data_IF_842014931795
#
_entry.id   IF_842014931795
#
_cell.length_a   1.000
_cell.length_b   1.000
_cell.length_c   1.000
_cell.angle_alpha   90.00
_cell.angle_beta   90.00
_cell.angle_gamma   90.00
#
_symmetry.space_group_name_H-M   'P 1'
#
loop_
_entity.id
_entity.type
_entity.pdbx_description
1 polymer ?
#
# COMPACT_ATOMS: atom_id res chain seq x y z
N UNK A 1 1.63 22.04 -3.18
CA UNK A 1 1.76 22.10 -4.97
C UNK A 1 1.93 20.41 -4.90
N UNK A 2 0.78 20.00 -5.89
CA UNK A 2 0.88 18.38 -5.91
C UNK A 2 1.99 17.92 -6.68
N UNK A 3 3.17 16.44 -6.12
CA UNK A 3 4.11 16.50 -7.02
C UNK A 3 3.60 15.44 -7.94
N UNK A 4 2.36 14.86 -7.42
CA UNK A 4 1.98 13.35 -8.71
C UNK A 4 0.48 13.90 -8.72
N UNK A 5 -0.04 14.38 -9.63
CA UNK A 5 -1.72 14.35 -10.50
C UNK A 5 -1.82 13.20 -11.56
N UNK A 6 -2.83 12.06 -11.08
CA UNK A 6 -3.34 10.95 -11.74
C UNK A 6 -4.62 11.28 -11.83
N UNK A 7 -5.39 11.55 -12.93
CA UNK A 7 -6.49 11.35 -13.20
C UNK A 7 -7.36 10.62 -14.49
N UNK A 8 -8.36 9.58 -14.44
CA UNK A 8 -9.03 8.57 -15.36
C UNK A 8 -7.82 7.23 -15.62
N UNK A 9 -6.69 7.33 -15.01
CA UNK A 9 -5.90 6.63 -15.37
C UNK A 9 -6.37 4.84 -15.70
N UNK A 10 -5.72 4.62 -17.18
CA UNK A 10 -6.02 3.58 -17.65
C UNK A 10 -5.20 2.66 -18.05
N UNK A 11 -5.15 0.92 -17.42
CA UNK A 11 -4.00 0.08 -18.39
C UNK A 11 -4.91 -1.19 -18.69
N UNK A 12 -4.74 -1.59 -19.59
CA UNK A 12 -5.10 -2.70 -19.96
C UNK A 12 -3.90 -3.71 -20.58
N UNK A 13 -4.43 -5.30 -20.32
CA UNK A 13 -3.36 -6.34 -21.03
C UNK A 13 -4.11 -7.13 -21.53
N UNK A 14 -4.06 -7.37 -22.94
CA UNK A 14 -5.47 -8.17 -23.88
C UNK A 14 -7.05 -7.42 -23.42
N UNK A 15 -7.14 -8.65 -22.64
CA UNK A 15 -9.05 -8.40 -22.26
C UNK A 15 -8.94 -8.27 -20.77
N UNK A 16 -7.97 -7.76 -20.24
CA UNK A 16 -7.55 -7.92 -18.45
C UNK A 16 -7.21 -6.37 -18.53
N UNK A 17 -8.46 -5.39 -17.71
CA UNK A 17 -7.72 -4.00 -17.23
C UNK A 17 -6.88 -4.11 -15.83
N UNK A 18 -5.56 -3.90 -15.78
CA UNK A 18 -5.33 -3.70 -14.69
C UNK A 18 -5.05 -2.60 -13.74
N UNK A 19 -5.56 -1.40 -14.69
CA UNK A 19 -5.99 -0.18 -14.01
C UNK A 19 -7.26 0.44 -14.98
N UNK A 20 -8.42 1.05 -14.19
CA UNK A 20 -9.37 1.14 -14.47
C UNK A 20 -10.36 2.06 -13.88
N UNK A 21 -9.49 3.14 -14.56
CA UNK A 21 -10.13 4.86 -14.21
C UNK A 21 -9.97 5.09 -12.34
N UNK A 22 -8.29 5.21 -12.33
CA UNK A 22 -7.58 5.52 -11.06
C UNK A 22 -7.41 7.10 -11.64
N UNK A 23 -7.95 7.39 -10.11
CA UNK A 23 -7.67 8.76 -9.98
C UNK A 23 -6.86 9.41 -8.17
N UNK A 24 -6.22 10.16 -8.23
CA UNK A 24 -5.32 10.39 -6.96
C UNK A 24 -4.02 11.41 -7.27
N UNK A 25 -3.74 12.13 -5.96
CA UNK A 25 -3.05 13.61 -6.29
C UNK A 25 -2.15 13.18 -4.91
N UNK A 26 -0.73 13.44 -4.83
CA UNK A 26 0.11 13.19 -4.13
C UNK A 26 0.66 14.64 -3.59
N UNK A 27 0.53 15.45 -2.25
CA UNK A 27 1.40 16.77 -2.15
C UNK A 27 2.90 16.42 -2.01
N UNK A 28 3.43 17.54 -2.24
CA UNK A 28 4.60 18.13 -1.72
C UNK A 28 5.28 17.66 -0.36
N UNK A 29 6.17 16.54 -0.28
CA UNK A 29 6.59 16.57 1.13
C UNK A 29 5.73 15.65 2.14
N UNK A 30 4.59 15.20 1.46
CA UNK A 30 4.11 14.03 2.24
C UNK A 30 3.98 12.68 1.89
N UNK A 31 3.94 11.42 2.86
CA UNK A 31 3.90 10.12 2.34
C UNK A 31 3.02 9.58 1.81
N UNK A 32 2.63 9.21 0.78
CA UNK A 32 1.43 8.63 -0.05
C UNK A 32 1.53 7.15 0.30
N UNK A 33 0.20 6.62 0.45
CA UNK A 33 0.80 5.27 0.44
C UNK A 33 -0.68 4.43 -0.51
N UNK A 34 -0.18 3.68 -1.49
CA UNK A 34 -0.89 3.04 -2.39
C UNK A 34 -1.30 1.39 -1.99
N UNK A 35 -2.28 1.51 -0.96
CA UNK A 35 -2.92 0.19 -0.39
C UNK A 35 -3.74 -0.75 -1.18
N UNK A 36 -3.41 -1.85 -1.30
CA UNK A 36 -4.27 -2.78 -2.24
C UNK A 36 -3.69 -4.19 -1.87
N UNK A 37 -4.65 -5.50 -2.55
CA UNK A 37 -4.24 -7.06 -2.36
C UNK A 37 -2.90 -7.34 -3.80
N UNK A 38 -2.25 -8.31 -3.97
CA UNK A 38 -1.11 -8.66 -4.56
C UNK A 38 -2.31 -8.82 -6.46
N UNK A 39 -2.09 -7.79 -7.35
CA UNK A 39 -2.87 -7.73 -8.75
C UNK A 39 -3.80 -6.50 -8.54
N UNK A 40 -4.08 -6.01 -7.68
CA UNK A 40 -4.99 -4.91 -7.48
C UNK A 40 -4.49 -4.14 -8.85
N UNK A 41 -3.27 -3.77 -9.08
CA UNK A 41 -2.73 -2.57 -9.88
C UNK A 41 -2.08 -1.85 -9.43
N UNK A 42 -1.48 -2.29 -7.82
CA UNK A 42 -0.41 -1.06 -7.61
C UNK A 42 1.12 -1.25 -8.20
N UNK A 43 1.77 -2.19 -8.81
CA UNK A 43 2.82 -2.21 -9.57
C UNK A 43 2.71 -1.45 -11.03
N UNK A 44 1.51 -1.77 -11.44
CA UNK A 44 1.54 -1.20 -12.58
C UNK A 44 0.98 0.35 -13.18
N UNK A 45 0.64 0.67 -11.80
CA UNK A 45 -0.05 2.17 -11.46
C UNK A 45 1.89 2.87 -11.31
N UNK A 46 2.43 2.11 -10.57
CA UNK A 46 4.41 2.75 -10.23
C UNK A 46 5.02 2.39 -11.11
N UNK A 47 5.12 1.81 -12.29
CA UNK A 47 5.73 1.73 -13.21
C UNK A 47 4.79 2.98 -14.28
N UNK A 48 3.70 3.47 -14.40
CA UNK A 48 3.30 4.30 -15.56
C UNK A 48 3.91 5.37 -14.79
N UNK A 49 4.05 5.44 -13.46
CA UNK A 49 4.33 7.11 -12.84
C UNK A 49 5.60 7.21 -12.50
N UNK A 50 6.77 6.17 -13.11
CA UNK A 50 7.89 6.06 -12.94
C UNK A 50 8.39 6.36 -14.68
N UNK A 51 7.42 6.07 -15.40
CA UNK A 51 7.40 6.07 -16.88
C UNK A 51 8.01 4.99 -17.96
N UNK A 52 7.92 3.79 -17.16
CA UNK A 52 8.81 3.05 -17.67
C UNK A 52 7.59 2.10 -18.48
N UNK A 53 6.31 2.23 -18.27
CA UNK A 53 5.19 1.77 -18.56
C UNK A 53 4.38 3.09 -19.03
N UNK A 54 4.25 2.41 -20.47
CA UNK A 54 3.20 3.49 -21.00
C UNK A 54 1.47 3.06 -20.75
N UNK A 55 0.65 4.18 -20.40
CA UNK A 55 -0.78 3.72 -20.01
C UNK A 55 -1.56 4.06 -21.31
N UNK A 56 -2.65 3.41 -21.19
CA UNK A 56 -3.59 3.34 -22.88
C UNK A 56 -4.97 4.56 -22.32
N UNK A 57 -5.12 5.27 -21.28
CA UNK A 57 -6.00 6.23 -21.10
C UNK A 57 -5.54 7.12 -20.13
N UNK A 58 -6.36 8.13 -19.54
CA UNK A 58 -6.32 9.23 -18.93
C UNK A 58 -5.18 10.24 -18.76
N UNK A 59 -4.69 10.81 -17.55
CA UNK A 59 -3.94 11.99 -17.43
C UNK A 59 -2.60 11.63 -16.27
N UNK A 60 -1.47 12.02 -16.96
CA UNK A 60 -0.34 11.82 -15.16
C UNK A 60 0.56 12.48 -15.69
N UNK A 61 0.58 13.27 -14.26
CA UNK A 61 1.59 14.11 -14.17
C UNK A 61 2.76 13.95 -12.95
N UNK A 62 3.59 13.82 -13.10
CA UNK A 62 5.05 13.69 -12.01
C UNK A 62 5.88 14.83 -12.05
N UNK A 63 5.71 15.91 -11.18
CA UNK A 63 6.50 16.94 -10.92
C UNK A 63 5.81 18.30 -11.92
N UNK A 64 4.94 17.85 -12.22
CA UNK A 64 4.35 18.86 -12.93
C UNK A 64 4.27 17.96 -14.39
N UNK A 65 5.27 17.07 -14.96
CA UNK A 65 5.71 16.34 -16.02
C UNK A 65 4.86 15.05 -16.51
N UNK A 66 4.63 15.03 -18.09
CA UNK A 66 4.01 13.94 -18.32
C UNK A 66 5.19 12.69 -18.64
N UNK A 67 5.61 11.60 -17.54
CA UNK A 67 6.38 10.94 -17.71
C UNK A 67 6.24 9.52 -18.72
N UNK A 68 4.67 9.71 -19.66
CA UNK A 68 4.71 9.01 -20.90
C UNK A 68 6.12 9.63 -22.31
N UNK A 69 6.04 10.87 -22.01
CA UNK A 69 7.03 11.60 -23.05
C UNK A 69 8.55 11.90 -23.06
N UNK A 70 9.08 10.91 -23.78
CA UNK A 70 10.92 10.77 -23.98
C UNK A 70 11.20 12.28 -23.51
N UNK A 71 11.12 13.35 -23.26
CA UNK A 71 11.40 14.89 -22.92
C UNK A 71 11.13 14.54 -21.52
N UNK A 72 10.19 14.60 -21.32
CA UNK A 72 9.70 14.71 -19.90
C UNK A 72 10.40 13.63 -18.81
N UNK A 73 10.62 12.51 -19.13
CA UNK A 73 10.88 11.14 -18.70
C UNK A 73 12.25 11.16 -18.66
N UNK A 74 12.88 11.63 -19.51
CA UNK A 74 14.63 11.88 -19.31
C UNK A 74 14.85 12.54 -18.35
N UNK A 75 14.03 13.70 -17.88
CA UNK A 75 14.13 14.80 -17.10
C UNK A 75 13.73 14.30 -15.47
N UNK A 76 12.66 13.56 -15.60
CA UNK A 76 12.61 12.99 -14.28
C UNK A 76 13.05 11.63 -13.47
N UNK A 77 13.82 11.14 -14.61
CA UNK A 77 14.76 10.04 -14.33
C UNK A 77 15.98 10.61 -13.33
N UNK A 78 16.37 12.45 -13.22
CA UNK A 78 17.23 12.82 -12.84
C UNK A 78 16.61 13.34 -11.46
N UNK A 79 15.26 13.31 -11.46
CA UNK A 79 14.58 14.19 -10.37
C UNK A 79 13.85 13.00 -8.98
N UNK A 80 13.93 11.60 -9.59
CA UNK A 80 12.90 10.74 -8.81
C UNK A 80 14.05 10.05 -8.71
N UNK A 81 13.65 9.17 -7.20
CA UNK A 81 14.38 8.37 -6.54
C UNK A 81 13.62 6.82 -6.89
N UNK A 82 14.19 5.97 -7.02
CA UNK A 82 13.55 4.12 -7.04
C UNK A 82 13.89 3.31 -6.40
N UNK A 83 13.40 2.58 -5.25
CA UNK A 83 13.33 1.17 -4.55
C UNK A 83 12.72 0.30 -5.15
N UNK A 84 13.15 -1.09 -5.75
CA UNK A 84 12.12 -2.09 -6.51
C UNK A 84 12.12 -3.21 -5.23
N UNK A 85 10.90 -4.08 -5.71
CA UNK A 85 11.03 -4.86 -4.97
C UNK A 85 12.17 -6.09 -4.95
N UNK A 86 12.76 -5.91 -5.95
CA UNK A 86 13.80 -6.53 -6.39
C UNK A 86 15.28 -6.27 -6.12
N UNK A 87 16.19 -6.45 -5.40
CA UNK A 87 17.55 -5.89 -4.83
C UNK A 87 18.55 -6.20 -6.02
N UNK A 88 19.52 -5.75 -6.93
CA UNK A 88 20.21 -6.37 -7.55
C UNK A 88 21.39 -5.21 -7.68
N UNK A 89 21.80 -5.19 -6.07
CA UNK A 89 23.21 -4.61 -5.72
C UNK A 89 24.22 -5.34 -5.98
N UNK A 90 25.76 -5.05 -6.84
CA UNK A 90 27.03 -5.38 -7.13
C UNK A 90 27.17 -6.51 -5.45
N UNK A 91 26.99 -7.71 -5.51
CA UNK A 91 27.68 -8.03 -4.24
C UNK A 91 28.75 -8.08 -3.30
N UNK A 92 30.12 -7.88 -3.85
CA UNK A 92 31.88 -7.56 -3.72
C UNK A 92 32.09 -5.76 -3.49
N UNK A 93 31.10 -5.40 -3.83
CA UNK A 93 31.17 -3.94 -3.81
C UNK A 93 31.18 -3.99 -2.21
N UNK A 94 31.99 -2.37 -1.24
CA UNK A 94 31.28 -2.33 -0.24
C UNK A 94 30.05 -1.39 -0.21
N UNK A 95 29.33 -1.23 0.71
CA UNK A 95 28.42 -0.24 1.16
C UNK A 95 28.99 1.41 0.61
N UNK A 96 29.83 1.60 1.06
CA UNK A 96 30.75 3.00 0.16
C UNK A 96 30.98 3.24 -1.10
N UNK A 97 31.35 2.15 -1.81
CA UNK A 97 31.41 2.01 -2.86
C UNK A 97 30.46 1.70 -3.81
N UNK A 98 29.26 1.09 -3.35
CA UNK A 98 28.18 1.11 -3.99
C UNK A 98 27.35 2.79 -3.87
N UNK A 99 27.31 3.29 -2.63
CA UNK A 99 26.31 4.78 -3.10
C UNK A 99 27.64 5.31 -3.96
N UNK A 100 28.72 5.67 -4.11
CA UNK A 100 29.79 6.77 -4.47
C UNK A 100 29.69 6.08 -5.92
N UNK A 101 29.49 4.91 -6.29
CA UNK A 101 29.32 4.71 -7.72
C UNK A 101 27.90 5.08 -8.02
N UNK A 102 26.93 4.74 -7.25
CA UNK A 102 25.18 5.12 -7.75
C UNK A 102 24.92 6.87 -8.09
N UNK A 103 26.11 7.72 -6.94
CA UNK A 103 26.03 9.04 -6.68
C UNK A 103 26.61 10.07 -7.94
N UNK A 104 27.97 9.17 -9.04
CA UNK A 104 28.07 9.15 -10.13
C UNK A 104 27.45 9.41 -11.50
N UNK A 105 26.25 8.97 -11.22
CA UNK A 105 25.08 8.75 -12.31
C UNK A 105 24.22 10.27 -12.08
N UNK A 106 24.45 11.36 -10.93
CA UNK A 106 23.79 12.12 -11.10
C UNK A 106 24.78 13.39 -10.68
N UNK A 107 24.10 14.44 -11.35
CA UNK A 107 24.56 15.34 -11.86
C UNK A 107 24.98 16.43 -10.21
N UNK A 108 24.23 16.01 -9.18
CA UNK A 108 24.61 16.90 -7.75
C UNK A 108 23.59 15.94 -6.58
N UNK A 109 24.48 14.67 -6.31
CA UNK A 109 24.25 13.93 -5.55
C UNK A 109 24.49 14.54 -3.78
N UNK A 110 23.97 13.84 -3.05
CA UNK A 110 23.99 13.92 -1.47
C UNK A 110 25.62 13.61 -1.33
N UNK A 111 25.76 13.46 -0.38
CA UNK A 111 27.15 13.28 0.11
C UNK A 111 27.07 11.59 0.26
N UNK A 112 28.54 10.71 -0.28
CA UNK A 112 27.91 9.10 -0.41
C UNK A 112 27.96 8.93 1.78
N UNK A 113 29.02 9.36 2.77
CA UNK A 113 29.05 9.24 3.94
C UNK A 113 27.67 9.63 4.50
N UNK A 114 26.96 11.19 3.90
CA UNK A 114 25.76 11.14 4.71
C UNK A 114 24.32 10.05 4.53
N UNK A 115 24.63 9.93 3.40
CA UNK A 115 23.89 8.89 2.98
C UNK A 115 23.87 7.83 3.76
N UNK A 116 24.58 7.07 3.89
CA UNK A 116 25.26 5.79 4.39
C UNK A 116 24.92 6.10 5.62
N UNK A 117 24.62 6.80 6.12
CA UNK A 117 24.81 7.26 7.77
C UNK A 117 22.92 7.76 8.06
N UNK A 118 22.61 8.29 7.04
CA UNK A 118 21.08 8.70 7.36
C UNK A 118 20.13 7.23 6.85
N UNK A 119 20.81 6.20 6.15
CA UNK A 119 19.60 4.44 6.40
C UNK A 119 20.59 3.68 7.54
N UNK A 120 21.11 4.50 8.57
CA UNK A 120 21.83 3.67 9.66
C UNK A 120 22.57 2.47 9.37
N UNK A 121 23.71 2.98 8.35
CA UNK A 121 25.13 1.21 7.99
C UNK A 121 26.11 2.27 8.39
N UNK A 122 26.05 3.54 8.76
CA UNK A 122 27.50 3.90 8.95
C UNK A 122 28.67 2.93 9.63
N UNK A 123 28.24 1.79 10.50
CA UNK A 123 29.02 1.09 11.04
C UNK A 123 29.68 0.18 9.89
N UNK A 124 28.54 0.10 9.00
CA UNK A 124 28.59 -1.03 8.03
C UNK A 124 29.05 -0.48 6.82
N UNK A 125 29.97 1.09 6.43
CA UNK A 125 30.26 1.47 5.31
C UNK A 125 31.54 0.77 4.57
N UNK A 126 32.03 0.10 5.07
CA UNK A 126 33.36 -0.31 4.67
C UNK A 126 33.01 -2.22 4.31
N UNK A 127 31.95 -2.81 4.63
CA UNK A 127 31.52 -3.97 4.82
C UNK A 127 31.33 -4.15 3.67
N UNK A 128 31.46 -5.36 2.81
CA UNK A 128 31.12 -5.86 1.28
C UNK A 128 29.49 -6.19 1.50
N UNK A 129 28.59 -5.49 0.69
CA UNK A 129 27.38 -5.85 0.50
C UNK A 129 26.86 -7.77 0.50
N UNK A 130 27.63 -8.49 0.16
CA UNK A 130 27.59 -9.69 0.45
C UNK A 130 27.35 -10.58 1.97
N UNK A 131 28.02 -9.61 2.54
CA UNK A 131 28.28 -9.69 4.09
C UNK A 131 27.19 -8.99 4.72
N UNK A 132 26.71 -8.25 4.32
CA UNK A 132 25.51 -7.59 4.67
C UNK A 132 24.01 -9.17 5.33
N UNK A 133 22.85 -8.60 6.39
CA UNK A 133 21.49 -9.04 6.38
C UNK A 133 20.91 -8.37 5.50
N UNK A 134 19.78 -9.05 5.66
CA UNK A 134 18.51 -8.82 4.63
C UNK A 134 18.33 -7.52 4.49
N UNK A 135 17.81 -6.93 5.78
CA UNK A 135 17.74 -5.42 6.05
C UNK A 135 18.88 -4.54 6.06
N UNK A 136 19.95 -4.80 6.18
CA UNK A 136 20.81 -3.96 5.66
C UNK A 136 21.12 -3.27 4.10
N UNK A 137 20.94 -4.59 3.71
CA UNK A 137 20.68 -4.91 2.14
C UNK A 137 19.81 -3.67 1.88
N UNK A 138 18.55 -3.54 2.44
CA UNK A 138 17.52 -3.52 1.76
C UNK A 138 17.24 -1.40 2.21
N UNK A 139 18.44 -1.40 3.36
CA UNK A 139 18.80 0.01 3.94
C UNK A 139 19.51 0.60 3.16
N UNK A 140 20.25 -0.39 2.38
CA UNK A 140 21.39 -0.03 1.23
C UNK A 140 20.36 0.65 -0.33
N UNK A 141 19.59 -0.47 -0.37
CA UNK A 141 19.18 -0.30 -1.57
C UNK A 141 18.08 1.15 -1.24
N UNK A 142 17.78 1.72 -0.44
CA UNK A 142 16.85 2.91 -0.08
C UNK A 142 18.26 4.05 -0.26
N UNK A 143 19.22 3.58 0.29
CA UNK A 143 20.85 4.83 0.04
C UNK A 143 20.76 5.02 -1.44
N UNK A 144 21.06 3.97 -1.86
CA UNK A 144 20.87 4.57 -3.63
C UNK A 144 19.62 4.74 -4.64
N UNK A 145 18.57 4.73 -3.61
CA UNK A 145 17.13 5.38 -4.01
C UNK A 145 17.46 6.52 -4.06
N UNK A 146 17.95 7.45 -2.78
CA UNK A 146 17.84 9.01 -2.34
C UNK A 146 19.16 9.65 -2.25
N UNK A 147 20.46 9.10 -3.30
CA UNK A 147 21.83 9.66 -2.86
C UNK A 147 21.68 10.53 -4.37
N UNK A 148 20.71 9.86 -5.65
CA UNK A 148 20.57 11.58 -6.17
C UNK A 148 20.28 12.78 -5.56
N UNK A 149 19.58 12.69 -4.47
CA UNK A 149 18.89 13.88 -4.08
C UNK A 149 17.39 14.24 -4.39
N UNK A 150 16.79 12.88 -4.90
CA UNK A 150 15.26 13.08 -5.71
C UNK A 150 14.29 13.70 -4.89
N UNK A 151 13.70 14.68 -5.22
CA UNK A 151 12.48 15.16 -4.70
C UNK A 151 11.37 14.29 -4.96
N UNK A 152 10.79 13.35 -5.37
CA UNK A 152 10.30 12.16 -5.14
C UNK A 152 10.63 10.59 -5.35
N UNK A 153 10.19 9.89 -3.97
CA UNK A 153 10.81 8.58 -3.61
C UNK A 153 9.69 7.62 -4.12
N UNK A 154 9.83 6.63 -4.84
CA UNK A 154 8.71 5.48 -5.27
C UNK A 154 9.35 4.49 -4.17
N UNK A 155 8.74 3.93 -3.35
CA UNK A 155 9.29 2.55 -3.14
C UNK A 155 8.06 1.75 -3.28
N UNK A 156 8.77 0.32 -4.14
CA UNK A 156 7.45 -0.59 -4.06
C UNK A 156 7.80 -1.67 -3.36
N UNK A 157 6.92 -2.13 -2.37
CA UNK A 157 6.94 -3.17 -1.34
C UNK A 157 7.78 -2.86 -0.51
N UNK A 158 8.07 -1.33 0.07
CA UNK A 158 9.79 -1.56 0.48
C UNK A 158 10.24 -2.53 2.18
N UNK A 159 9.14 -2.97 2.81
CA UNK A 159 9.33 -3.82 3.79
C UNK A 159 8.68 -5.54 3.85
N UNK A 160 8.73 -5.78 2.72
CA UNK A 160 8.20 -7.61 2.04
C UNK A 160 9.17 -8.10 2.80
N UNK A 161 9.14 -9.06 3.37
CA UNK A 161 9.87 -10.03 3.92
C UNK A 161 10.68 -9.59 5.10
N UNK A 162 10.50 -8.72 5.69
CA UNK A 162 10.59 -8.30 6.91
C UNK A 162 10.55 -8.69 8.26
N UNK A 163 11.49 -9.07 9.47
CA UNK A 163 11.01 -9.61 10.39
C UNK A 163 10.55 -8.15 11.00
N UNK A 164 10.00 -7.90 12.11
CA UNK A 164 9.20 -7.04 12.85
C UNK A 164 10.35 -5.37 12.85
N UNK A 165 11.48 -6.01 13.59
CA UNK A 165 12.59 -5.18 13.77
C UNK A 165 13.03 -4.72 12.72
N UNK A 166 13.60 -5.38 11.66
CA UNK A 166 13.69 -5.01 10.76
C UNK A 166 12.92 -3.67 9.71
N UNK A 167 11.55 -4.04 9.82
CA UNK A 167 10.27 -3.26 9.13
C UNK A 167 10.76 -1.72 10.42
N UNK A 168 10.19 -1.61 11.45
CA UNK A 168 10.63 -0.73 12.23
C UNK A 168 12.03 0.24 11.99
N UNK A 169 12.82 -0.55 11.52
CA UNK A 169 14.27 0.24 11.62
C UNK A 169 13.84 0.67 9.80
N UNK A 170 13.74 0.28 9.07
CA UNK A 170 13.19 0.87 7.40
C UNK A 170 12.27 1.83 7.57
N UNK A 171 11.02 1.94 8.23
CA UNK A 171 10.24 3.15 8.24
C UNK A 171 10.94 4.19 9.34
N UNK A 172 11.71 4.12 10.07
CA UNK A 172 12.71 5.36 10.66
C UNK A 172 13.18 6.01 9.57
N UNK A 173 13.84 5.00 8.66
CA UNK A 173 14.88 5.63 7.72
C UNK A 173 13.96 6.89 6.12
N UNK A 174 12.15 6.33 6.42
CA UNK A 174 11.43 6.61 5.03
C UNK A 174 10.91 7.83 6.14
N UNK A 175 10.79 8.26 7.35
CA UNK A 175 10.07 9.13 8.15
C UNK A 175 11.75 10.29 8.15
N UNK A 176 12.20 9.88 8.35
CA UNK A 176 13.58 10.74 8.05
C UNK A 176 13.89 11.36 6.87
N UNK A 177 13.35 10.84 5.52
CA UNK A 177 13.53 10.89 3.88
C UNK A 177 12.37 11.99 3.90
N UNK A 178 11.35 11.49 4.33
CA UNK A 178 9.83 12.62 4.88
C UNK A 178 10.15 14.07 5.49
N UNK A 179 11.27 14.07 6.67
CA UNK A 179 11.51 14.83 7.26
C UNK A 179 12.36 16.11 6.79
N UNK A 180 13.27 15.40 6.00
CA UNK A 180 14.20 16.13 5.43
C UNK A 180 13.75 16.95 4.17
N UNK A 181 12.60 16.61 3.65
CA UNK A 181 11.71 16.97 2.55
C UNK A 181 11.32 16.74 1.39
N UNK A 182 11.69 14.83 1.47
CA UNK A 182 11.67 14.25 0.48
C UNK A 182 10.07 13.68 0.13
N UNK A 183 9.49 14.01 -0.78
CA UNK A 183 7.94 13.02 -0.78
C UNK A 183 7.89 11.97 -1.56
N UNK A 184 7.43 11.06 -1.17
CA UNK A 184 7.45 9.34 -1.64
C UNK A 184 6.12 8.71 -1.43
N UNK A 185 5.77 8.44 -2.60
CA UNK A 185 4.73 7.04 -2.95
C UNK A 185 5.37 5.87 -2.68
N UNK A 186 4.99 5.37 -1.71
CA UNK A 186 4.82 3.85 -1.50
C UNK A 186 3.44 2.89 -1.97
N UNK A 187 4.44 1.50 -2.14
CA UNK A 187 2.79 0.40 -2.36
C UNK A 187 3.05 -0.06 -0.98
N UNK A 188 1.82 -1.06 -0.59
CA UNK A 188 2.00 -1.89 0.20
C UNK A 188 0.99 -2.81 0.48
N UNK A 189 1.27 -4.03 0.63
CA UNK A 189 -0.38 -4.46 1.20
C UNK A 189 0.18 -5.24 2.78
N UNK A 190 0.71 -4.45 3.74
CA UNK A 190 0.58 -4.04 4.70
C UNK A 190 -0.04 -2.98 5.81
N UNK A 191 -0.93 -2.91 6.66
CA UNK A 191 -1.80 -1.96 6.91
C UNK A 191 -1.28 -1.29 8.22
N UNK A 192 -0.24 -2.13 8.76
CA UNK A 192 0.85 -1.35 9.87
C UNK A 192 1.53 -0.57 9.49
N UNK A 193 2.37 -0.90 8.12
CA UNK A 193 2.91 0.14 7.05
C UNK A 193 2.38 1.60 6.80
N UNK A 194 0.96 1.23 6.50
CA UNK A 194 -0.03 2.45 5.81
C UNK A 194 -0.27 3.33 6.68
N UNK A 195 -0.59 2.65 8.30
CA UNK A 195 -0.73 3.18 9.51
C UNK A 195 0.16 3.96 9.98
N UNK A 196 1.79 3.48 10.20
CA UNK A 196 3.13 4.34 10.62
C UNK A 196 3.47 5.23 9.62
N UNK A 197 3.31 5.23 8.47
CA UNK A 197 3.91 5.50 7.69
C UNK A 197 3.27 7.35 6.67
N UNK A 198 2.01 6.90 6.30
CA UNK A 198 1.54 7.68 5.72
C UNK A 198 0.74 8.65 5.99
N UNK A 199 0.86 10.41 5.29
CA UNK A 199 0.31 11.17 5.79
C UNK A 199 -1.65 11.14 4.72
N UNK A 200 -1.63 10.43 4.20
CA UNK A 200 -2.77 10.10 2.83
C UNK A 200 -2.40 8.75 2.43
N UNK A 201 -3.75 7.91 2.24
CA UNK A 201 -3.57 6.55 1.59
C UNK A 201 -4.92 6.61 0.40
N UNK A 202 -4.90 5.56 -0.27
CA UNK A 202 -5.47 5.37 -1.58
C UNK A 202 -5.09 3.42 -1.57
N UNK A 203 -6.93 3.29 -1.66
CA UNK A 203 -6.86 1.88 -1.06
C UNK A 203 -7.20 1.38 -2.56
N UNK A 204 -6.62 0.30 -3.53
CA UNK A 204 -6.60 0.03 -5.19
C UNK A 204 -7.40 -1.25 -4.69
N UNK A 205 -8.30 -1.54 -5.49
CA UNK A 205 -8.59 -3.00 -5.80
C UNK A 205 -9.30 -3.03 -7.48
N UNK A 206 -9.48 -4.07 -7.69
CA UNK A 206 -9.67 -4.26 -9.07
C UNK A 206 -9.49 -3.34 -10.16
N UNK A 207 -8.09 -2.63 -9.73
CA UNK A 207 -8.07 -1.78 -10.97
C UNK A 207 -8.50 -0.25 -10.16
N UNK A 208 -9.36 -0.17 -9.75
CA UNK A 208 -9.73 1.06 -9.34
C UNK A 208 -9.55 1.46 -7.61
N UNK A 209 -9.59 2.94 -7.27
CA UNK A 209 -9.84 3.40 -5.89
C UNK A 209 -11.34 3.06 -5.07
N UNK A 210 -11.02 2.37 -4.27
CA UNK A 210 -11.90 2.27 -3.28
C UNK A 210 -12.47 2.76 -2.53
N UNK A 211 -11.02 3.40 -1.76
CA UNK A 211 -11.27 4.85 -0.95
C UNK A 211 -9.58 5.48 -0.95
N UNK A 212 -9.96 7.24 -0.17
CA UNK A 212 -9.08 7.30 -0.55
C UNK A 212 -9.10 8.53 0.93
N UNK A 213 -8.14 8.70 1.72
CA UNK A 213 -8.19 9.42 2.75
C UNK A 213 -7.18 9.63 3.69
N UNK A 214 -7.06 9.92 4.83
CA UNK A 214 -5.89 9.54 6.34
C UNK A 214 -5.97 8.64 6.55
N UNK A 215 -5.14 7.66 7.23
CA UNK A 215 -5.38 6.87 8.22
C UNK A 215 -6.26 6.33 8.61
N UNK A 216 -6.57 7.73 9.39
CA UNK A 216 -7.45 7.65 10.39
C UNK A 216 -9.05 7.97 10.18
N UNK A 217 -9.19 8.50 8.61
CA UNK A 217 -10.08 8.91 8.32
C UNK A 217 -10.89 7.85 7.14
N UNK A 218 -9.85 7.17 6.60
CA UNK A 218 -9.95 6.24 5.65
C UNK A 218 -11.64 5.50 5.50
N UNK A 219 -12.37 5.73 4.45
CA UNK A 219 -13.21 4.87 5.30
C UNK A 219 -14.34 4.79 5.45
N UNK A 220 -14.51 6.14 6.27
CA UNK A 220 -15.09 6.68 7.17
C UNK A 220 -14.67 6.06 8.61
N UNK A 221 -13.45 6.11 9.19
CA UNK A 221 -12.81 4.97 10.41
C UNK A 221 -13.45 6.40 11.46
N UNK A 222 -12.73 7.62 11.45
CA UNK A 222 -13.18 8.53 12.21
C UNK A 222 -14.58 8.76 12.74
N UNK A 223 -15.65 8.00 11.98
CA UNK A 223 -17.04 7.98 12.38
C UNK A 223 -17.94 7.17 12.57
N UNK A 224 -16.68 5.50 12.62
CA UNK A 224 -16.86 4.66 12.83
C UNK A 224 -17.01 4.31 14.28
N UNK A 225 -18.28 3.23 14.37
CA UNK A 225 -18.59 2.57 15.82
C UNK A 225 -17.55 2.19 16.44
N UNK A 226 -17.14 2.11 18.05
CA UNK A 226 -16.27 1.43 18.80
C UNK A 226 -16.50 0.38 18.92
N UNK A 227 -15.77 -0.97 19.10
CA UNK A 227 -15.96 -2.06 19.98
C UNK A 227 -15.50 -1.84 21.00
N UNK A 228 -16.53 -2.70 21.97
CA UNK A 228 -16.56 -2.68 23.14
C UNK A 228 -16.32 -3.69 23.04
N UNK A 229 -15.33 -4.92 23.89
CA UNK A 229 -15.40 -6.26 24.35
C UNK A 229 -15.41 -6.76 25.48
N UNK A 230 -16.11 -7.49 26.20
CA UNK A 230 -16.02 -8.24 27.56
C UNK A 230 -16.44 -9.36 27.83
N UNK A 231 -15.85 -10.19 29.09
CA UNK A 231 -16.63 -11.41 29.22
C UNK A 231 -18.06 -11.28 29.98
N UNK A 232 -18.70 -12.12 29.29
CA UNK A 232 -20.12 -11.77 30.04
C UNK A 232 -19.81 -12.19 31.60
N UNK A 233 -20.18 -11.51 32.53
CA UNK A 233 -20.31 -11.76 33.90
C UNK A 233 -20.80 -13.22 34.35
N UNK A 234 -20.30 -13.78 35.30
CA UNK A 234 -21.16 -14.91 35.63
C UNK A 234 -22.36 -15.02 36.35
N UNK A 235 -23.58 -15.51 35.51
CA UNK A 235 -24.98 -15.24 36.00
C UNK A 235 -25.70 -13.81 35.36
N UNK A 236 -25.04 -13.33 34.51
CA UNK A 236 -25.51 -12.40 34.14
C UNK A 236 -26.04 -13.12 32.66
N UNK A 237 -27.02 -12.21 32.00
CA UNK A 237 -27.95 -13.11 30.47
C UNK A 237 -27.22 -11.54 29.66
N UNK A 238 -27.11 -11.93 28.71
CA UNK A 238 -26.85 -11.21 27.88
C UNK A 238 -27.91 -9.48 27.17
N UNK A 239 -29.34 -10.01 27.95
CA UNK A 239 -30.56 -9.00 27.53
C UNK A 239 -30.25 -8.38 28.93
N UNK A 240 -29.56 -8.35 30.19
CA UNK A 240 -29.20 -7.44 31.23
C UNK A 240 -28.01 -6.53 30.78
N UNK A 241 -27.15 -6.42 29.70
CA UNK A 241 -26.06 -5.53 29.20
C UNK A 241 -27.00 -4.25 29.05
N UNK A 242 -26.16 -3.51 29.58
CA UNK A 242 -26.94 -2.11 28.99
C UNK A 242 -26.94 -1.59 27.65
N UNK A 243 -25.91 -2.19 27.07
CA UNK A 243 -25.66 -1.98 25.19
C UNK A 243 -26.43 -2.86 24.24
N UNK A 244 -25.89 -2.17 23.22
CA UNK A 244 -26.84 -2.84 22.06
C UNK A 244 -25.47 -3.84 21.57
N UNK A 245 -25.94 -5.03 21.63
CA UNK A 245 -24.70 -6.51 21.65
C UNK A 245 -24.56 -6.68 20.43
N UNK A 246 -23.96 -6.73 19.70
CA UNK A 246 -24.03 -7.02 18.43
C UNK A 246 -23.16 -8.95 18.09
N UNK A 247 -22.75 -8.83 18.77
CA UNK A 247 -22.33 -10.10 18.60
C UNK A 247 -21.85 -11.00 20.22
N UNK A 248 -21.95 -12.40 20.40
CA UNK A 248 -21.63 -12.95 21.55
C UNK A 248 -21.85 -14.59 20.87
N UNK A 249 -20.05 -14.83 21.17
CA UNK A 249 -19.74 -15.79 20.96
C UNK A 249 -18.34 -16.06 22.11
N UNK A 250 -18.07 -17.57 22.91
CA UNK A 250 -17.19 -17.93 23.61
C UNK A 250 -17.51 -17.55 25.01
N UNK A 251 -18.41 -16.70 25.45
CA UNK A 251 -18.45 -16.37 26.47
C UNK A 251 -17.81 -14.38 26.35
N UNK A 252 -17.62 -14.05 25.37
CA UNK A 252 -17.42 -13.23 25.23
C UNK A 252 -18.48 -12.10 24.58
N UNK A 253 -18.21 -10.96 25.02
CA UNK A 253 -19.70 -10.22 24.37
C UNK A 253 -19.12 -8.85 23.82
N UNK A 254 -19.09 -8.59 22.21
CA UNK A 254 -18.86 -7.58 21.57
C UNK A 254 -20.25 -6.58 21.40
N UNK A 255 -20.12 -4.98 21.82
CA UNK A 255 -20.93 -4.43 21.45
C UNK A 255 -20.15 -3.48 20.91
N UNK A 256 -21.51 -2.05 19.66
CA UNK A 256 -20.64 -1.17 19.43
C UNK A 256 -21.50 -0.08 19.94
N UNK A 257 -21.08 1.09 19.93
CA UNK A 257 -20.93 2.46 20.65
C UNK A 257 -20.46 3.38 19.61
N UNK A 258 -21.04 4.58 19.59
CA UNK A 258 -20.65 6.58 18.56
C UNK A 258 -19.92 6.84 20.02
N UNK A 259 -20.34 6.76 21.58
CA UNK A 259 -19.88 7.38 22.30
C UNK A 259 -19.12 6.46 23.22
N UNK A 260 -18.24 6.08 22.83
CA UNK A 260 -17.55 5.08 24.00
C UNK A 260 -17.53 5.27 25.68
N UNK A 261 -17.02 6.42 25.36
CA UNK A 261 -16.94 7.07 27.19
C UNK A 261 -18.36 6.86 27.44
N UNK A 262 -19.57 7.40 27.19
CA UNK A 262 -20.84 7.10 27.89
C UNK A 262 -21.04 5.85 27.94
N UNK A 263 -21.02 4.95 26.79
CA UNK A 263 -21.42 3.35 26.70
C UNK A 263 -20.15 2.68 28.44
N UNK A 264 -19.19 2.99 28.58
CA UNK A 264 -18.25 2.69 29.18
C UNK A 264 -18.99 3.10 30.65
N UNK A 265 -19.48 4.15 30.39
CA UNK A 265 -20.04 4.56 32.20
C UNK A 265 -21.15 3.60 32.28
N UNK A 266 -21.92 3.51 31.55
CA UNK A 266 -23.20 2.14 31.09
C UNK A 266 -22.91 1.31 32.04
N UNK A 267 -21.82 0.28 31.76
CA UNK A 267 -21.21 -0.73 31.36
C UNK A 267 -20.46 -1.11 32.59
N UNK A 268 -19.60 0.29 33.24
CA UNK A 268 -18.74 -0.10 34.31
C UNK A 268 -19.73 0.16 35.38
N UNK A 269 -20.38 1.01 35.83
CA UNK A 269 -21.62 1.02 36.64
C UNK A 269 -22.34 0.02 36.57
N UNK A 270 -22.77 -0.69 35.64
CA UNK A 270 -23.93 -1.95 35.77
C UNK A 270 -23.18 -2.68 36.67
N UNK A 271 -21.87 -3.32 35.67
CA UNK A 271 -21.05 -4.12 36.72
C UNK A 271 -20.95 -4.23 37.48
N UNK A 272 -20.46 -2.95 38.58
CA UNK A 272 -19.70 -2.66 39.97
C UNK A 272 -21.50 -3.15 40.73
N UNK A 273 -22.80 -1.90 40.12
CA UNK A 273 -24.09 -2.58 40.90
C UNK A 273 -24.08 -4.19 41.41
N UNK A 274 -23.58 -5.09 40.34
CA UNK A 274 -23.92 -6.24 40.48
C UNK A 274 -22.07 -7.48 41.33
N UNK A 275 -21.49 -6.18 41.83
CA UNK A 275 -20.34 -7.04 42.48
C UNK A 275 -19.25 -7.63 41.78
N UNK A 276 -19.60 -7.46 40.36
CA UNK A 276 -18.68 -8.69 39.20
C UNK A 276 -18.17 -7.69 38.28
N UNK A 277 -16.44 -7.88 38.41
CA UNK A 277 -15.97 -7.33 37.42
C UNK A 277 -15.89 -7.68 36.15
N UNK A 278 -15.76 -7.10 35.28
CA UNK A 278 -15.55 -6.94 33.95
C UNK A 278 -14.18 -7.45 33.28
N UNK A 279 -13.92 -8.89 33.08
CA UNK A 279 -13.12 -9.78 32.77
C UNK A 279 -12.44 -9.14 31.30
N UNK A 280 -11.44 -9.35 30.72
CA UNK A 280 -11.50 -9.04 29.23
C UNK A 280 -11.66 -7.75 28.21
N UNK A 281 -11.79 -6.94 29.48
CA UNK A 281 -12.25 -5.71 28.80
C UNK A 281 -11.35 -5.05 27.77
N UNK A 282 -12.07 -4.63 26.37
CA UNK A 282 -11.48 -3.66 25.62
C UNK A 282 -11.96 -2.92 25.11
N UNK A 283 -11.78 -1.54 24.78
CA UNK A 283 -12.40 -0.70 23.55
C UNK A 283 -11.73 -0.55 22.29
N UNK A 284 -11.71 -0.67 21.14
CA UNK A 284 -11.03 -0.69 20.09
C UNK A 284 -11.88 0.01 19.23
N UNK A 285 -11.45 1.29 18.25
CA UNK A 285 -11.87 1.71 17.20
C UNK A 285 -11.60 0.58 16.11
N UNK A 286 -12.57 0.72 14.98
CA UNK A 286 -12.17 -0.16 14.31
C UNK A 286 -10.49 0.06 13.62
N UNK A 287 -9.99 -0.67 13.24
CA UNK A 287 -8.56 -0.63 12.74
C UNK A 287 -8.51 -0.39 11.09
N UNK A 288 -7.07 0.13 10.28
CA UNK A 288 -7.06 0.05 8.88
C UNK A 288 -7.33 -0.73 8.05
N UNK A 289 -7.20 -1.99 9.08
CA UNK A 289 -7.29 -3.56 8.48
C UNK A 289 -8.80 -3.87 8.13
N UNK A 290 -9.44 -3.84 9.23
CA UNK A 290 -11.10 -3.98 9.14
C UNK A 290 -11.38 -3.23 8.84
N UNK A 291 -11.27 -1.85 8.33
CA UNK A 291 -11.70 -1.11 6.85
C UNK A 291 -11.56 -1.50 5.97
N UNK A 292 -10.56 -1.66 5.21
CA UNK A 292 -9.61 -2.43 4.55
C UNK A 292 -10.44 -3.56 4.02
N UNK A 293 -10.83 -4.91 4.95
CA UNK A 293 -11.41 -5.97 4.65
C UNK A 293 -12.68 -5.89 4.41
N UNK A 294 -13.46 -4.83 5.15
CA UNK A 294 -15.34 -4.22 4.93
C UNK A 294 -14.92 -3.78 3.12
N UNK A 295 -14.32 -2.75 2.78
CA UNK A 295 -13.94 -2.22 1.71
C UNK A 295 -14.21 -3.27 0.45
N UNK A 296 -13.07 -3.78 0.58
CA UNK A 296 -12.30 -5.36 -0.60
C UNK A 296 -13.43 -5.93 -0.20
N UNK A 297 -14.07 -6.75 0.64
CA UNK A 297 -15.43 -7.57 0.66
C UNK A 297 -16.41 -6.98 -0.59
N UNK A 298 -17.20 -5.91 -0.03
CA UNK A 298 -17.84 -5.17 -0.67
C UNK A 298 -17.46 -5.29 -2.32
N UNK A 299 -16.58 -4.63 -2.74
CA UNK A 299 -15.80 -4.42 -3.64
C UNK A 299 -16.00 -6.30 -4.73
N UNK A 300 -15.48 -7.30 -3.99
CA UNK A 300 -15.68 -8.31 -4.47
C UNK A 300 -17.36 -8.74 -5.05
N UNK A 301 -17.99 -8.37 -3.85
CA UNK A 301 -19.41 -8.79 -3.92
C UNK A 301 -19.93 -8.22 -5.03
N UNK A 302 -20.11 -6.90 -5.35
CA UNK A 302 -20.55 -6.02 -6.44
C UNK A 302 -20.09 -6.36 -7.69
N UNK A 303 -18.48 -6.28 -8.19
CA UNK A 303 -18.06 -7.07 -9.24
C UNK A 303 -18.57 -8.93 -9.79
N UNK A 304 -18.80 -9.21 -8.46
CA UNK A 304 -19.58 -10.74 -9.16
C UNK A 304 -21.30 -10.54 -9.02
N UNK A 305 -21.73 -9.62 -8.81
CA UNK A 305 -23.00 -9.11 -9.09
C UNK A 305 -23.16 -8.39 -10.62
N UNK A 306 -22.14 -7.68 -11.00
CA UNK A 306 -22.30 -6.96 -12.35
C UNK A 306 -23.00 -8.48 -13.53
N UNK A 307 -23.84 -8.35 -14.18
CA UNK A 307 -23.84 -9.06 -14.78
C UNK A 307 -23.16 -9.34 -16.39
N UNK A 308 -22.46 -10.00 -16.20
CA UNK A 308 -21.31 -10.51 -17.67
C UNK A 308 -22.04 -10.12 -18.78
N UNK A 309 -21.25 -9.33 -19.38
CA UNK A 309 -21.96 -8.87 -20.97
C UNK A 309 -21.82 -10.03 -21.81
N UNK A 310 -23.37 -10.42 -22.06
CA UNK A 310 -23.32 -11.77 -23.09
C UNK A 310 -21.91 -11.95 -23.98
N UNK A 311 -20.86 -12.96 -23.79
CA UNK A 311 -20.31 -13.17 -25.04
C UNK A 311 -20.92 -13.82 -26.17
N UNK A 312 -21.87 -13.20 -26.59
CA UNK A 312 -22.14 -14.16 -28.14
C UNK A 312 -21.66 -14.50 -28.40
N UNK A 313 -21.51 -16.24 -28.54
CA UNK A 313 -21.15 -17.52 -29.00
C UNK A 313 -21.60 -17.14 -30.90
N UNK A 314 -21.03 -16.74 -31.43
CA UNK A 314 -21.01 -16.93 -32.93
C UNK A 314 -20.93 -18.28 -33.18
N UNK A 315 -21.85 -18.99 -33.64
CA UNK A 315 -21.99 -20.45 -34.24
C UNK A 315 -20.80 -20.39 -35.27
N UNK A 316 -19.81 -21.63 -34.88
CA UNK A 316 -18.75 -21.66 -36.39
C UNK A 316 -19.61 -22.27 -37.46
N UNK A 317 -19.06 -21.72 -38.46
CA UNK A 317 -19.91 -22.56 -39.67
C UNK A 317 -19.08 -23.64 -40.16
N UNK A 318 -20.39 -24.61 -39.86
CA UNK A 318 -19.88 -26.36 -40.68
C UNK A 318 -19.17 -26.16 -41.62
N UNK A 319 -17.68 -26.80 -41.71
CA UNK A 319 -17.31 -27.06 -42.74
C UNK A 319 -18.27 -28.37 -43.81
N UNK A 320 -18.52 -28.29 -44.77
CA UNK A 320 -19.31 -29.43 -45.21
C UNK A 320 -17.96 -30.05 -46.65
N UNK A 321 -18.21 -31.09 -46.10
CA UNK A 321 -16.69 -32.23 -46.57
C UNK A 321 -17.17 -32.13 -47.95
N UNK A 322 -16.18 -31.93 -48.99
CA UNK A 322 -16.37 -32.69 -50.32
C UNK A 322 -15.22 -33.38 -50.49
N UNK A 323 -16.19 -35.06 -50.64
CA UNK A 323 -15.14 -36.10 -51.13
C UNK A 323 -15.09 -35.43 -52.78
N UNK A 324 -14.05 -35.90 -53.38
CA UNK A 324 -13.76 -36.64 -54.82
C UNK A 324 -12.04 -36.61 -54.32
N UNK A 325 -11.34 -38.27 -54.88
CA UNK A 325 -12.17 -39.18 -55.59
C UNK A 325 -11.04 -39.27 -56.95
N UNK A 326 -9.97 -40.44 -56.51
CA UNK A 326 -9.05 -40.95 -57.40
C UNK A 326 -8.00 -40.08 -58.07
N UNK A 327 -6.97 -40.90 -58.72
CA UNK A 327 -6.60 -42.09 -58.77
C UNK A 327 -4.46 -41.82 -59.31
N UNK A 328 -4.01 -43.52 -59.25
CA UNK A 328 -3.07 -43.60 -59.60
C UNK A 328 -1.42 -42.66 -60.63
N UNK A 329 -0.73 -42.73 -60.06
CA UNK A 329 0.61 -43.64 -60.30
C UNK A 329 1.61 -43.48 -59.42
#
# INVERSE_FOLDING_TARGET
MSAVAVEGLLKRYGDHEAVSGVDFSVEEGEIFALLGPNGAGKTTTMEILEGFRERDGGSVRVLGRDPGTKADGRWLRGQIGLVLQDIAIEPYLTVRESVARNAGYYPAPRGTDEVIDLVGLGEKRDAKVKDLSGGQKRRLDLALGVVGDPQLLFLDEPTTGFDPNARRGAWEVVRNLRDAGTTILLTTHYMDEAQELADSVAVIAGGKIVAAGTPDTLGGRDSALARIRFALPRGAAIADVPLAVTDAEDGLVTAEAEEPTAALHRLTSWALDRGTPLERLTVEQPTLEDIYLGLTSSYAQQDASSPSADRGRTPSPERRGRRTGRSRR
#
